data_IF_070251181200
#
_entry.id   IF_070251181200
#
_cell.length_a   1.000
_cell.length_b   1.000
_cell.length_c   1.000
_cell.angle_alpha   90.00
_cell.angle_beta   90.00
_cell.angle_gamma   90.00
#
_symmetry.space_group_name_H-M   'P 1'
#
loop_
_entity.id
_entity.type
_entity.pdbx_description
1 polymer ?
#
# COMPACT_ATOMS: atom_id res chain seq x y z
N UNK A 1 24.85 24.01 9.33
CA UNK A 1 23.78 22.81 9.47
C UNK A 1 25.02 21.64 9.88
N UNK A 2 25.37 21.11 11.00
CA UNK A 2 26.58 20.59 11.30
C UNK A 2 26.31 18.97 10.98
N UNK A 3 27.37 18.93 10.02
CA UNK A 3 27.25 17.18 9.71
C UNK A 3 27.81 16.55 11.11
N UNK A 4 26.93 16.33 11.71
CA UNK A 4 27.23 15.49 13.26
C UNK A 4 27.61 13.79 12.69
N UNK A 5 29.37 13.41 12.37
CA UNK A 5 29.30 12.63 12.06
C UNK A 5 29.38 11.20 13.16
N UNK A 6 27.86 11.42 13.45
CA UNK A 6 27.78 10.17 14.03
C UNK A 6 27.25 8.60 12.68
N UNK A 7 27.97 7.81 13.47
CA UNK A 7 27.77 6.55 12.86
C UNK A 7 26.73 5.69 12.55
N UNK A 8 26.30 5.35 11.30
CA UNK A 8 24.85 4.76 11.28
C UNK A 8 24.49 3.92 12.35
N UNK A 9 25.30 3.23 13.21
CA UNK A 9 24.91 2.26 14.49
C UNK A 9 24.17 3.32 15.29
N UNK A 10 25.04 4.87 15.91
CA UNK A 10 24.32 5.47 16.43
C UNK A 10 22.99 6.17 16.45
N UNK A 11 22.69 6.25 15.07
CA UNK A 11 21.62 6.95 14.25
C UNK A 11 20.57 5.77 14.48
N UNK A 12 21.00 3.96 14.20
CA UNK A 12 20.01 3.57 14.11
C UNK A 12 19.82 3.29 16.07
N UNK A 13 20.67 3.37 16.62
CA UNK A 13 20.18 3.18 18.00
C UNK A 13 19.33 4.23 18.44
N UNK A 14 19.42 5.72 18.13
CA UNK A 14 18.57 6.70 18.61
C UNK A 14 17.31 6.43 17.94
N UNK A 15 17.44 6.06 16.88
CA UNK A 15 15.55 6.20 16.38
C UNK A 15 14.90 4.79 16.99
N UNK A 16 15.87 3.58 17.28
CA UNK A 16 15.35 2.25 17.29
C UNK A 16 14.89 1.77 16.11
N UNK A 17 15.79 1.75 15.21
CA UNK A 17 15.53 1.30 13.60
C UNK A 17 16.48 0.37 13.45
N UNK A 18 16.50 -0.73 12.41
CA UNK A 18 17.79 -1.40 12.01
C UNK A 18 18.66 -0.54 11.29
N UNK A 19 20.29 -0.75 11.11
CA UNK A 19 21.30 0.04 10.57
C UNK A 19 21.23 -0.06 8.83
N UNK A 20 20.63 -1.30 8.74
CA UNK A 20 20.43 -1.04 7.12
C UNK A 20 18.99 -0.31 6.77
N UNK A 21 17.87 0.00 7.33
CA UNK A 21 17.32 0.89 7.32
C UNK A 21 17.92 2.44 7.23
N UNK A 22 18.68 2.95 8.31
CA UNK A 22 19.29 4.23 7.98
C UNK A 22 20.11 4.14 6.78
N UNK A 23 20.92 3.41 6.16
CA UNK A 23 21.61 2.91 5.57
C UNK A 23 21.03 3.00 3.97
N UNK A 24 19.40 2.49 3.95
CA UNK A 24 18.66 2.68 2.79
C UNK A 24 18.28 4.25 2.71
N UNK A 25 17.46 4.71 3.59
CA UNK A 25 17.52 6.39 3.56
C UNK A 25 18.07 6.79 3.08
N UNK A 26 19.57 7.31 3.53
CA UNK A 26 20.57 7.51 3.28
C UNK A 26 20.36 7.69 1.78
N UNK A 27 20.70 6.56 1.32
CA UNK A 27 20.95 6.17 -0.14
C UNK A 27 19.74 6.56 -1.83
N UNK A 28 18.32 6.78 -0.33
CA UNK A 28 16.74 6.68 -1.14
C UNK A 28 16.05 7.15 -0.14
N UNK A 29 15.76 8.52 -0.23
CA UNK A 29 14.56 8.90 1.08
C UNK A 29 13.28 8.88 0.48
N UNK A 30 13.57 9.14 -0.88
CA UNK A 30 11.88 8.56 -1.30
C UNK A 30 11.28 7.29 -1.07
N UNK A 31 9.86 7.18 -0.49
CA UNK A 31 8.94 5.54 -0.02
C UNK A 31 9.13 4.57 -1.63
N UNK A 32 9.72 3.78 -1.31
CA UNK A 32 9.28 2.51 -2.85
C UNK A 32 8.15 3.45 -3.12
N UNK A 33 7.62 2.96 -4.65
CA UNK A 33 6.65 2.97 -4.94
C UNK A 33 5.91 1.65 -4.77
N UNK A 34 4.80 1.89 -3.82
CA UNK A 34 3.47 0.22 -3.87
C UNK A 34 3.05 0.34 -5.03
N UNK A 35 2.77 -0.97 -5.65
CA UNK A 35 1.74 -1.33 -6.23
C UNK A 35 0.38 -1.25 -5.69
N UNK A 36 -0.34 -1.16 -6.45
CA UNK A 36 -1.55 -0.86 -5.53
C UNK A 36 -2.22 -2.13 -6.22
N UNK A 37 -2.76 -3.49 -4.87
CA UNK A 37 -3.14 -4.65 -5.52
C UNK A 37 -4.20 -4.50 -6.25
N UNK A 38 -4.23 -5.52 -7.69
CA UNK A 38 -5.11 -5.82 -8.46
C UNK A 38 -6.55 -6.41 -7.06
N UNK A 39 -7.97 -6.30 -7.60
CA UNK A 39 -8.53 -6.59 -6.71
C UNK A 39 -9.13 -7.55 -7.89
N UNK A 40 -9.87 -8.71 -7.70
CA UNK A 40 -10.93 -10.04 -8.61
C UNK A 40 -11.82 -8.69 -9.30
N UNK A 41 -12.57 -7.60 -9.19
CA UNK A 41 -13.43 -7.35 -9.50
C UNK A 41 -12.93 -5.58 -10.02
N UNK A 42 -13.96 -5.57 -11.42
CA UNK A 42 -13.55 -4.22 -11.82
C UNK A 42 -14.51 -2.91 -11.29
N UNK A 43 -13.51 -2.00 -10.61
CA UNK A 43 -14.69 -0.69 -9.58
C UNK A 43 -15.50 -0.20 -10.29
N UNK A 44 -15.18 0.01 -12.01
CA UNK A 44 -16.49 0.81 -12.64
C UNK A 44 -17.89 -0.18 -13.25
N UNK A 45 -17.36 -1.46 -13.42
CA UNK A 45 -18.03 -2.76 -13.65
C UNK A 45 -19.25 -2.40 -12.37
N UNK A 46 -18.21 -2.76 -11.17
CA UNK A 46 -19.17 -3.01 -9.97
C UNK A 46 -20.10 -1.58 -9.83
N UNK A 47 -19.64 -0.15 -9.96
CA UNK A 47 -20.76 1.12 -9.83
C UNK A 47 -21.96 0.61 -10.91
N UNK A 48 -21.54 0.21 -11.74
CA UNK A 48 -22.66 0.32 -12.81
C UNK A 48 -23.82 -0.36 -12.35
N UNK A 49 -23.41 -2.06 -12.11
CA UNK A 49 -24.29 -3.02 -11.18
C UNK A 49 -25.12 -2.41 -10.26
N UNK A 50 -24.20 -1.70 -8.93
CA UNK A 50 -25.14 -0.72 -8.20
C UNK A 50 -26.01 -0.24 -8.49
N UNK A 51 -26.14 0.68 -9.66
CA UNK A 51 -26.81 1.90 -10.16
C UNK A 51 -27.94 1.20 -10.43
N UNK A 52 -27.42 0.30 -11.35
CA UNK A 52 -29.42 -1.10 -12.34
C UNK A 52 -29.48 -1.85 -11.50
N UNK A 53 -29.22 -2.36 -10.21
CA UNK A 53 -29.78 -3.10 -9.32
C UNK A 53 -29.21 -2.36 -7.72
N UNK A 54 -30.00 -1.85 -7.11
CA UNK A 54 -29.82 -1.30 -5.96
C UNK A 54 -30.09 -2.06 -4.50
N UNK A 55 -30.93 -2.22 -4.79
CA UNK A 55 -31.30 -3.83 -4.49
C UNK A 55 -31.05 -5.32 -3.89
N UNK A 56 -30.26 -5.16 -4.66
CA UNK A 56 -29.31 -6.55 -5.13
C UNK A 56 -28.37 -6.43 -4.02
N UNK A 57 -29.12 -8.32 -3.34
CA UNK A 57 -27.49 -8.73 -2.10
C UNK A 57 -26.28 -8.58 -3.07
N UNK A 58 -25.62 -9.00 -1.51
CA UNK A 58 -24.10 -9.07 -2.42
C UNK A 58 -23.58 -10.77 -2.84
N UNK A 59 -24.76 -11.88 -2.35
CA UNK A 59 -24.73 -12.89 -3.19
C UNK A 59 -24.61 -13.18 -4.64
N UNK A 60 -26.23 -12.59 -5.07
CA UNK A 60 -26.83 -12.14 -6.16
C UNK A 60 -25.60 -11.30 -7.13
N UNK A 61 -24.58 -10.46 -6.48
CA UNK A 61 -24.14 -9.65 -7.11
C UNK A 61 -22.75 -10.51 -7.65
N UNK A 62 -22.29 -11.11 -6.74
CA UNK A 62 -20.90 -12.33 -7.10
C UNK A 62 -21.57 -13.45 -7.97
N UNK A 63 -22.56 -13.57 -8.21
CA UNK A 63 -22.48 -14.28 -8.89
C UNK A 63 -22.75 -13.79 -10.54
N UNK A 64 -22.98 -12.67 -10.40
CA UNK A 64 -23.01 -11.97 -11.82
C UNK A 64 -21.23 -11.56 -12.19
N UNK A 65 -20.79 -11.41 -11.33
CA UNK A 65 -19.35 -10.88 -10.95
C UNK A 65 -18.43 -12.47 -11.19
N UNK A 66 -18.99 -13.81 -11.59
CA UNK A 66 -18.16 -14.68 -11.61
C UNK A 66 -16.92 -14.92 -10.19
N UNK A 67 -17.75 -14.86 -8.95
CA UNK A 67 -16.66 -14.11 -7.68
C UNK A 67 -17.04 -15.47 -7.06
N UNK A 68 -18.06 -16.25 -7.07
CA UNK A 68 -18.31 -17.48 -6.12
C UNK A 68 -18.00 -18.63 -6.25
#
# INVERSE_FOLDING_TARGET
MEDEGLSIREIAKQFRIGPASVSVWINQIDPKASTTRQGKINKSELRRDIEQYPDAYQKERAERFGVC
#
